data_IF_436858524769
#
_entry.id   IF_436858524769
#
_cell.length_a   1.000
_cell.length_b   1.000
_cell.length_c   1.000
_cell.angle_alpha   90.00
_cell.angle_beta   90.00
_cell.angle_gamma   90.00
#
_symmetry.space_group_name_H-M   'P 1'
#
loop_
_entity.id
_entity.type
_entity.pdbx_description
1 polymer ?
#
# COMPACT_ATOMS: atom_id res chain seq x y z
N UNK A 1 -9.59 1.71 7.30
CA UNK A 1 -8.53 2.56 6.58
C UNK A 1 -7.11 1.70 5.89
N UNK A 2 -6.93 1.57 4.99
CA UNK A 2 -5.50 0.90 4.65
C UNK A 2 -4.45 1.82 4.57
N UNK A 3 -3.46 1.17 4.92
CA UNK A 3 -2.55 2.56 5.23
C UNK A 3 -1.01 1.29 4.21
N UNK A 4 0.10 2.54 3.90
CA UNK A 4 1.00 1.63 2.49
C UNK A 4 1.62 0.69 3.44
N UNK A 5 1.58 0.63 4.22
CA UNK A 5 2.46 -0.82 4.63
C UNK A 5 1.54 -1.73 4.51
N UNK A 6 -0.10 -2.07 4.44
CA UNK A 6 -0.60 -2.91 4.54
C UNK A 6 -0.74 -3.28 3.08
N UNK A 7 -0.88 -1.85 2.30
CA UNK A 7 -0.76 -1.99 0.74
C UNK A 7 0.90 -2.71 0.22
N UNK A 8 1.56 -3.04 -0.02
CA UNK A 8 3.17 -3.02 0.83
C UNK A 8 2.84 -4.65 0.95
N UNK A 9 2.38 -5.22 1.85
CA UNK A 9 2.78 -6.19 2.70
C UNK A 9 1.63 -7.73 1.45
N UNK A 10 0.64 -6.83 0.57
CA UNK A 10 -0.23 -8.00 -0.18
C UNK A 10 0.01 -7.34 -1.74
N UNK A 11 0.83 -6.12 -2.14
CA UNK A 11 1.32 -5.20 -2.82
C UNK A 11 3.03 -6.49 -3.65
N UNK A 12 2.96 -7.27 -5.41
CA UNK A 12 3.14 -7.98 -6.07
C UNK A 12 4.07 -6.94 -6.43
N UNK A 13 3.63 -5.96 -6.98
CA UNK A 13 4.18 -4.75 -7.88
C UNK A 13 4.13 -3.66 -7.83
N UNK A 14 5.33 -3.08 -7.86
CA UNK A 14 5.55 -1.81 -7.57
C UNK A 14 6.11 -0.56 -8.36
N UNK A 15 5.55 0.84 -8.59
CA UNK A 15 5.65 1.70 -9.21
C UNK A 15 6.50 3.15 -8.40
N UNK A 16 7.16 3.31 -8.30
CA UNK A 16 7.38 5.32 -7.74
C UNK A 16 8.05 5.98 -9.57
N UNK A 17 7.15 6.99 -9.06
CA UNK A 17 7.25 8.16 -10.03
C UNK A 17 7.00 7.53 -11.64
N UNK A 18 6.30 6.37 -11.55
CA UNK A 18 5.73 5.93 -13.24
C UNK A 18 6.68 5.12 -13.34
N UNK A 19 7.50 4.95 -12.48
CA UNK A 19 8.67 3.52 -13.10
C UNK A 19 8.45 2.49 -12.11
N UNK A 20 8.21 1.05 -12.60
CA UNK A 20 8.53 -0.17 -12.16
C UNK A 20 9.67 -0.28 -11.63
N UNK A 21 9.34 -1.00 -10.35
CA UNK A 21 10.46 -1.55 -9.67
C UNK A 21 10.42 -2.84 -9.78
N UNK A 22 11.51 -3.13 -10.31
CA UNK A 22 11.63 -4.64 -10.85
C UNK A 22 12.10 -5.44 -9.51
N UNK A 23 12.39 -4.54 -8.07
CA UNK A 23 12.74 -5.41 -6.84
C UNK A 23 12.44 -4.44 -5.79
N UNK A 24 11.59 -4.79 -5.00
CA UNK A 24 11.59 -3.97 -3.73
C UNK A 24 10.99 -5.22 -2.43
N UNK A 25 11.63 -4.06 -1.41
CA UNK A 25 11.94 -5.32 0.10
C UNK A 25 11.20 -3.98 1.12
N UNK A 26 10.36 -4.81 1.97
CA UNK A 26 9.50 -3.93 3.01
C UNK A 26 10.29 -4.61 4.21
N UNK A 27 10.37 -3.73 5.69
CA UNK A 27 10.80 -4.75 6.59
C UNK A 27 10.78 -3.41 7.80
N UNK A 28 11.08 -3.90 9.11
CA UNK A 28 11.10 -3.06 9.93
C UNK A 28 11.96 -1.91 10.13
N UNK A 29 12.91 -1.37 8.69
CA UNK A 29 13.97 -1.21 8.55
C UNK A 29 13.41 0.25 7.59
N UNK A 30 12.80 -0.23 7.02
CA UNK A 30 11.54 0.65 5.39
C UNK A 30 11.57 0.17 4.57
N UNK A 31 11.59 0.50 3.31
CA UNK A 31 11.60 -0.02 2.32
C UNK A 31 12.24 0.84 0.99
N UNK A 32 12.74 -0.28 0.53
CA UNK A 32 14.09 -0.39 -0.17
C UNK A 32 12.81 -0.43 -1.61
N UNK A 33 13.60 0.18 -2.78
CA UNK A 33 12.89 0.10 -4.03
C UNK A 33 14.01 0.08 -4.89
N UNK A 34 14.14 -0.70 -6.08
CA UNK A 34 14.68 -0.67 -7.33
C UNK A 34 14.48 -0.85 -8.38
N UNK A 35 14.34 0.55 -9.33
CA UNK A 35 14.03 0.14 -10.34
C UNK A 35 15.36 0.17 -11.57
N UNK A 36 14.78 -0.13 -12.94
CA UNK A 36 15.97 0.35 -13.76
C UNK A 36 15.24 1.39 -14.98
N UNK A 37 16.13 2.34 -15.23
CA UNK A 37 15.83 3.39 -15.73
C UNK A 37 16.77 3.15 -17.25
N UNK A 38 16.61 2.50 -18.39
CA UNK A 38 17.20 2.21 -19.52
C UNK A 38 18.16 1.07 -18.86
N UNK A 39 19.31 1.36 -18.63
CA UNK A 39 20.60 0.52 -18.50
C UNK A 39 21.02 1.29 -17.03
N UNK A 40 20.24 2.59 -16.71
CA UNK A 40 21.19 3.02 -14.69
C UNK A 40 19.89 2.47 -13.99
N UNK A 41 20.33 1.92 -13.05
CA UNK A 41 19.62 1.23 -11.98
C UNK A 41 19.40 2.43 -11.08
N UNK A 42 18.31 2.60 -10.40
CA UNK A 42 17.49 3.61 -9.61
C UNK A 42 17.33 2.53 -8.55
N UNK A 43 17.89 3.27 -7.23
CA UNK A 43 17.38 3.00 -5.96
C UNK A 43 17.02 3.90 -4.85
N UNK A 44 15.51 3.64 -4.39
CA UNK A 44 15.25 4.37 -3.44
C UNK A 44 14.76 3.84 -2.02
N UNK A 45 15.43 4.53 -1.02
CA UNK A 45 15.26 3.96 0.60
C UNK A 45 13.88 4.45 1.61
N UNK A 46 13.07 4.29 1.94
CA UNK A 46 12.36 4.59 2.82
C UNK A 46 12.37 4.79 4.37
N UNK A 47 12.49 5.38 5.45
CA UNK A 47 12.10 4.76 6.59
C UNK A 47 10.90 4.86 7.06
N UNK A 48 10.27 3.70 7.99
CA UNK A 48 9.28 3.20 8.61
C UNK A 48 8.25 4.50 8.97
N UNK A 49 8.90 5.75 9.44
CA UNK A 49 8.51 7.14 9.64
C UNK A 49 7.81 7.86 8.28
N UNK A 50 8.70 7.57 7.10
CA UNK A 50 7.79 8.20 6.30
C UNK A 50 6.54 7.56 5.39
N UNK A 51 7.21 5.95 5.18
CA UNK A 51 6.05 5.43 5.17
C UNK A 51 4.85 5.63 5.82
N UNK A 52 4.94 5.80 7.18
CA UNK A 52 3.68 5.84 7.87
C UNK A 52 3.02 7.28 8.05
N UNK A 53 4.02 8.10 7.14
CA UNK A 53 3.57 9.85 6.57
C UNK A 53 3.10 9.72 5.50
N UNK A 54 2.88 8.64 4.68
CA UNK A 54 2.58 8.54 3.46
C UNK A 54 1.54 8.91 3.25
N UNK A 55 0.40 9.53 2.45
CA UNK A 55 -1.12 9.77 2.10
C UNK A 55 -1.47 8.88 1.05
N UNK A 56 -3.16 8.42 1.38
CA UNK A 56 -3.61 7.71 0.16
C UNK A 56 -4.13 9.02 -0.64
N UNK A 57 -3.98 8.78 -2.19
CA UNK A 57 -4.31 9.50 -2.67
C UNK A 57 -4.90 8.86 -3.86
N UNK A 58 -6.07 8.30 -3.97
CA UNK A 58 -7.31 7.91 -4.82
C UNK A 58 -6.79 6.06 -4.55
N UNK A 59 -5.75 5.69 -5.86
CA UNK A 59 -5.09 4.44 -6.02
C UNK A 59 -3.74 4.77 -5.41
N UNK A 60 -3.36 5.85 -5.14
CA UNK A 60 -1.65 6.15 -5.24
C UNK A 60 -1.11 6.72 -3.81
N UNK A 61 -0.22 6.39 -3.83
CA UNK A 61 0.21 6.67 -2.39
C UNK A 61 1.69 7.70 -2.39
N UNK A 62 1.35 9.18 -1.96
CA UNK A 62 1.98 10.19 -1.65
C UNK A 62 3.16 10.22 -0.56
N UNK A 63 4.27 9.78 -0.56
CA UNK A 63 5.65 9.66 0.24
C UNK A 63 6.59 10.98 0.15
N UNK A 64 6.45 11.68 1.14
CA UNK A 64 7.57 12.56 1.07
C UNK A 64 9.37 11.63 0.87
N UNK A 65 9.93 11.90 0.47
CA UNK A 65 11.63 11.77 0.65
C UNK A 65 12.25 13.05 1.29
N UNK A 66 13.43 13.00 1.52
CA UNK A 66 14.24 13.89 1.97
C UNK A 66 14.58 14.77 0.34
N UNK A 67 14.42 14.06 -0.28
CA UNK A 67 14.53 15.23 -2.18
C UNK A 67 13.38 15.90 -2.56
N UNK A 68 12.30 14.97 -2.59
CA UNK A 68 10.93 15.79 -3.22
C UNK A 68 10.06 14.35 -3.12
N UNK A 69 8.90 14.93 -3.10
CA UNK A 69 7.58 13.89 -2.55
C UNK A 69 7.59 12.98 -4.19
N UNK A 70 7.32 11.61 -3.64
CA UNK A 70 7.47 10.60 -4.70
C UNK A 70 5.72 10.23 -4.51
N UNK A 71 5.67 9.35 -5.82
CA UNK A 71 3.95 8.59 -6.27
C UNK A 71 4.64 7.43 -6.06
N UNK A 72 4.19 6.66 -5.25
CA UNK A 72 3.89 4.95 -5.07
C UNK A 72 2.70 4.64 -5.52
N UNK A 73 3.21 3.75 -6.05
CA UNK A 73 1.37 2.41 -6.65
C UNK A 73 2.01 1.42 -7.17
N UNK A 74 0.92 0.50 -5.58
CA UNK A 74 1.04 -0.62 -5.32
C UNK A 74 0.33 -1.39 -6.40
N UNK A 75 0.30 -2.38 -7.26
CA UNK A 75 -0.29 -2.95 -7.88
C UNK A 75 -0.57 -4.39 -7.34
N UNK A 76 -1.56 -4.78 -6.56
CA UNK A 76 -1.43 -6.32 -6.56
C UNK A 76 -2.34 -6.85 -7.60
N UNK A 77 -2.08 -8.47 -8.05
CA UNK A 77 -2.59 -8.73 -8.74
C UNK A 77 -4.06 -9.68 -8.46
N UNK A 78 -4.82 -9.68 -7.24
CA UNK A 78 -5.64 -9.71 -6.90
C UNK A 78 -6.06 -8.78 -5.68
N UNK A 79 -7.05 -8.01 -6.39
CA UNK A 79 -7.78 -6.74 -5.86
C UNK A 79 -8.95 -7.58 -5.46
N UNK A 80 -8.97 -8.52 -4.96
CA UNK A 80 -10.44 -8.73 -3.43
C UNK A 80 -10.26 -7.53 -2.19
N UNK A 81 -10.33 -5.86 -2.75
CA UNK A 81 -10.91 -5.45 -1.70
C UNK A 81 -11.48 -5.99 -0.42
N UNK A 82 -11.01 -6.63 0.87
CA UNK A 82 -11.54 -6.95 1.79
C UNK A 82 -12.69 -5.39 2.07
N UNK A 83 -13.98 -5.33 1.67
CA UNK A 83 -15.48 -4.90 1.52
C UNK A 83 -15.19 -5.28 3.31
N UNK A 84 -15.59 -4.10 4.14
CA UNK A 84 -15.11 -4.06 5.24
C UNK A 84 -16.91 -4.68 6.09
N UNK A 85 -16.80 -5.89 6.00
CA UNK A 85 -17.67 -6.82 6.56
C UNK A 85 -18.20 -6.39 8.02
N UNK A 86 -18.08 -5.26 8.23
CA UNK A 86 -18.88 -5.31 9.98
C UNK A 86 -20.17 -4.32 9.66
N UNK A 87 -21.03 -4.77 10.68
CA UNK A 87 -22.11 -4.88 11.03
C UNK A 87 -23.38 -5.53 10.04
N UNK A 88 -24.05 -6.12 10.38
CA UNK A 88 -25.24 -6.01 11.97
C UNK A 88 -25.81 -7.87 12.05
N UNK A 89 -25.45 -8.23 13.07
CA UNK A 89 -26.04 -9.43 14.15
C UNK A 89 -27.12 -8.82 14.51
N UNK A 90 -28.01 -8.79 13.97
CA UNK A 90 -29.61 -8.73 14.72
C UNK A 90 -29.77 -10.39 14.95
N UNK A 91 -29.79 -10.17 16.87
CA UNK A 91 -30.46 -11.18 17.09
C UNK A 91 -31.95 -10.71 17.16
N UNK A 92 -33.06 -11.23 16.18
CA UNK A 92 -34.73 -10.83 16.65
C UNK A 92 -34.98 -12.54 17.32
N UNK A 93 -34.64 -12.46 18.41
CA UNK A 93 -35.74 -13.81 19.46
C UNK A 93 -36.56 -12.68 19.48
N UNK A 94 -37.71 -13.09 18.88
CA UNK A 94 -39.36 -12.31 19.08
C UNK A 94 -39.95 -13.94 19.11
N UNK A 95 -39.96 -13.91 20.00
CA UNK A 95 -41.54 -15.45 20.48
C UNK A 95 -42.93 -14.91 20.40
N UNK A 96 -43.19 -15.21 19.09
CA UNK A 96 -44.85 -14.87 18.64
C UNK A 96 -45.42 -15.99 18.80
N UNK A 97 -45.89 -16.53 20.40
CA UNK A 97 -47.02 -17.86 20.21
C UNK A 97 -48.54 -17.37 19.23
N UNK A 98 -48.29 -17.97 18.14
CA UNK A 98 -50.24 -18.58 18.31
C UNK A 98 -50.22 -19.71 17.22
#
# INVERSE_FOLDING_TARGET
MTTLSQALETCDMLLIDGLHAFAFTFNDTGLQIECMDGRARKTWSFSPEQITAARADGQDWLIAADSAEHRLVCMSAFSASDENEDDDETPADDAVDR
#
